data_IF_231393320772
#
_entry.id   IF_231393320772
#
_cell.length_a   1.000
_cell.length_b   1.000
_cell.length_c   1.000
_cell.angle_alpha   90.00
_cell.angle_beta   90.00
_cell.angle_gamma   90.00
#
_symmetry.space_group_name_H-M   'P 1'
#
loop_
_entity.id
_entity.type
_entity.pdbx_description
1 polymer ?
#
# COMPACT_ATOMS: atom_id res chain seq x y z
N UNK A 1 1.14 -2.34 -11.22
CA UNK A 1 1.15 -1.03 -11.51
C UNK A 1 1.27 -0.47 -9.69
N UNK A 2 2.18 0.21 -9.58
CA UNK A 2 2.39 1.39 -8.05
C UNK A 2 0.76 2.80 -8.86
N UNK A 3 0.50 2.69 -7.81
CA UNK A 3 -0.10 4.11 -8.01
C UNK A 3 0.19 5.68 -9.02
N UNK A 4 1.38 5.51 -9.41
CA UNK A 4 1.92 6.62 -9.67
C UNK A 4 0.87 6.67 -11.36
N UNK A 5 0.40 8.04 -11.61
CA UNK A 5 -0.30 8.93 -12.67
C UNK A 5 0.44 8.43 -13.98
N UNK A 6 1.61 8.86 -13.79
CA UNK A 6 2.37 8.76 -15.11
C UNK A 6 3.00 7.77 -15.36
N UNK A 7 3.18 6.18 -14.76
CA UNK A 7 3.63 5.20 -15.38
C UNK A 7 2.22 4.66 -16.26
N UNK A 8 1.08 5.11 -15.83
CA UNK A 8 -0.41 4.88 -16.00
C UNK A 8 -0.23 5.14 -17.58
N UNK A 9 0.13 6.46 -17.68
CA UNK A 9 -0.08 7.52 -18.89
C UNK A 9 0.62 7.05 -20.01
N UNK A 10 1.95 6.59 -19.38
CA UNK A 10 3.18 6.03 -20.93
C UNK A 10 2.88 4.64 -21.14
N UNK A 11 2.35 3.89 -20.09
CA UNK A 11 1.69 2.49 -20.69
C UNK A 11 0.77 2.51 -21.68
N UNK A 12 -0.50 3.70 -21.34
CA UNK A 12 -1.45 2.99 -22.20
C UNK A 12 -0.88 4.32 -23.78
N UNK A 13 0.31 4.73 -23.68
CA UNK A 13 0.81 5.55 -24.70
C UNK A 13 1.50 4.50 -25.50
N UNK A 14 2.28 3.36 -24.86
CA UNK A 14 3.07 2.65 -25.70
C UNK A 14 2.40 1.48 -25.62
N UNK A 15 1.84 1.00 -25.03
CA UNK A 15 0.99 -0.66 -24.96
C UNK A 15 -0.74 -0.25 -24.87
N UNK A 16 -1.22 0.20 -25.84
CA UNK A 16 -2.79 0.47 -25.98
C UNK A 16 -3.14 -0.60 -25.63
N UNK A 17 -2.74 -1.87 -25.84
CA UNK A 17 -3.67 -3.68 -25.66
C UNK A 17 -3.72 -3.48 -24.31
N UNK A 18 -2.47 -2.71 -24.00
CA UNK A 18 -2.44 -3.57 -22.32
C UNK A 18 -3.03 -3.07 -20.77
N UNK A 19 -3.41 -4.34 -20.32
CA UNK A 19 -4.65 -3.63 -19.19
C UNK A 19 -3.83 -3.49 -18.24
N UNK A 20 -4.35 -2.67 -17.52
CA UNK A 20 -3.67 -1.43 -16.30
C UNK A 20 -4.41 -2.22 -15.02
N UNK A 21 -3.62 -3.00 -14.17
CA UNK A 21 -3.71 -3.99 -12.79
C UNK A 21 -2.95 -2.83 -12.08
N UNK A 22 -4.02 -2.78 -10.83
CA UNK A 22 -3.36 -1.86 -9.43
C UNK A 22 -2.41 -2.84 -8.70
N UNK A 23 -1.47 -2.86 -8.25
CA UNK A 23 -0.86 -4.00 -7.16
C UNK A 23 -1.92 -4.08 -5.99
N UNK A 24 -2.09 -5.01 -5.14
CA UNK A 24 -2.46 -5.05 -4.17
C UNK A 24 -2.11 -4.12 -3.13
N UNK A 25 -0.38 -4.34 -2.74
CA UNK A 25 0.72 -4.12 -1.87
C UNK A 25 0.12 -2.28 -1.69
N UNK A 26 0.57 -1.19 -3.08
CA UNK A 26 0.12 -0.09 -3.08
C UNK A 26 -1.46 0.22 -2.70
N UNK A 27 -2.41 -0.39 -2.97
CA UNK A 27 -3.80 -0.19 -2.50
C UNK A 27 -3.69 -0.44 -0.63
N UNK A 28 -3.35 -1.10 -0.32
CA UNK A 28 -2.72 -2.03 1.05
C UNK A 28 -2.36 -0.23 1.80
N UNK A 29 -1.10 -0.11 1.22
CA UNK A 29 -0.23 1.05 1.85
C UNK A 29 -1.32 2.27 1.73
N UNK A 30 -1.38 2.84 0.78
CA UNK A 30 -2.24 3.92 0.58
C UNK A 30 -3.59 3.89 1.81
N UNK A 31 -4.12 2.84 2.16
CA UNK A 31 -5.20 3.14 3.19
C UNK A 31 -4.03 2.81 4.78
N UNK A 32 -3.04 2.14 4.69
CA UNK A 32 -1.97 2.18 6.04
C UNK A 32 -1.83 3.19 6.59
N UNK A 33 -1.10 4.56 4.99
CA UNK A 33 -0.60 5.34 4.98
C UNK A 33 -1.74 6.74 5.69
N UNK A 34 -3.01 6.41 4.85
CA UNK A 34 -4.16 7.39 5.83
C UNK A 34 -4.50 7.03 6.93
N UNK A 35 -4.21 5.89 7.49
CA UNK A 35 -4.46 5.26 9.31
C UNK A 35 -3.50 5.93 9.91
N UNK A 36 -1.92 5.59 9.51
CA UNK A 36 -0.89 5.97 10.08
C UNK A 36 -1.24 8.17 10.33
N UNK A 37 -1.56 8.58 9.15
CA UNK A 37 -1.79 10.18 9.17
C UNK A 37 -2.99 10.31 10.08
N UNK A 38 -3.81 9.98 10.32
CA UNK A 38 -5.03 10.06 10.89
C UNK A 38 -4.86 9.71 12.51
N UNK A 39 -3.99 8.63 12.80
CA UNK A 39 -3.94 8.42 14.18
C UNK A 39 -2.88 9.90 14.62
N UNK A 40 -1.52 10.16 13.84
CA UNK A 40 -0.57 11.23 14.29
C UNK A 40 -1.78 12.58 14.08
N UNK A 41 -2.42 13.03 13.26
CA UNK A 41 -3.05 14.35 13.79
C UNK A 41 -4.01 14.25 14.75
N UNK A 42 -4.64 12.86 15.23
CA UNK A 42 -5.12 12.97 16.65
C UNK A 42 -4.70 13.01 17.60
N UNK A 43 -3.33 12.39 18.07
CA UNK A 43 -2.27 12.76 19.00
C UNK A 43 -2.30 14.19 18.98
N UNK A 44 -1.79 15.15 17.63
CA UNK A 44 -1.45 16.29 17.88
C UNK A 44 -2.76 17.13 18.11
N UNK A 45 -3.56 16.94 17.88
CA UNK A 45 -5.12 17.67 18.32
C UNK A 45 -5.29 17.54 19.83
N UNK A 46 -4.92 16.46 20.31
CA UNK A 46 -4.96 16.20 21.59
C UNK A 46 -4.23 16.56 22.83
N UNK A 47 -2.70 16.45 21.85
CA UNK A 47 -1.13 16.93 22.72
C UNK A 47 -0.41 18.04 22.27
N UNK A 48 -0.61 18.83 21.35
CA UNK A 48 -0.02 19.71 20.94
C UNK A 48 1.20 18.93 20.39
N UNK A 49 1.95 17.99 20.35
CA UNK A 49 2.87 17.37 20.17
C UNK A 49 3.09 16.14 19.66
N UNK A 50 4.44 15.69 19.29
CA UNK A 50 4.84 14.32 18.75
C UNK A 50 4.26 13.01 19.77
N UNK A 51 3.53 11.98 19.19
CA UNK A 51 3.33 11.24 20.47
C UNK A 51 4.41 10.54 21.31
N UNK A 52 4.15 10.06 22.76
CA UNK A 52 5.14 9.77 23.68
C UNK A 52 5.36 8.60 23.95
N UNK A 53 5.68 7.29 24.28
CA UNK A 53 5.31 6.23 24.81
C UNK A 53 4.37 5.71 25.59
N UNK A 54 4.20 6.68 26.81
CA UNK A 54 3.03 6.66 27.33
C UNK A 54 1.10 6.85 26.74
N UNK A 55 1.70 7.62 25.70
CA UNK A 55 0.12 7.99 24.96
C UNK A 55 -0.30 6.57 24.22
N UNK A 56 -1.54 6.46 24.43
CA UNK A 56 -2.34 5.66 23.65
C UNK A 56 -2.19 4.70 22.56
N UNK A 57 -2.38 5.98 21.43
CA UNK A 57 -2.34 5.88 20.08
C UNK A 57 -0.78 5.75 19.12
N UNK A 58 0.29 6.10 20.41
CA UNK A 58 1.51 5.74 20.23
C UNK A 58 1.62 4.33 20.31
N UNK A 59 1.54 3.95 21.54
CA UNK A 59 1.63 2.24 22.00
C UNK A 59 0.43 1.53 20.89
N UNK A 60 -0.91 1.81 20.52
CA UNK A 60 -1.26 0.86 19.55
C UNK A 60 -1.12 1.17 18.03
N UNK A 61 0.35 1.74 18.06
CA UNK A 61 0.36 1.80 16.18
C UNK A 61 0.73 0.76 15.87
N UNK A 62 1.04 -0.61 16.44
CA UNK A 62 1.53 -1.73 15.96
C UNK A 62 0.33 -2.41 16.09
N UNK A 63 -0.50 -2.27 16.95
CA UNK A 63 -1.87 -3.35 16.51
C UNK A 63 -2.68 -2.72 15.70
N UNK A 64 -2.53 -1.39 15.45
CA UNK A 64 -3.83 -0.92 14.25
C UNK A 64 -3.04 -1.44 12.53
N UNK A 65 -1.64 -1.70 12.96
CA UNK A 65 -1.27 -2.29 11.63
C UNK A 65 -1.36 -3.67 11.68
N UNK A 66 -1.82 -4.10 12.62
CA UNK A 66 -1.96 -5.91 12.28
C UNK A 66 -3.49 -6.40 12.46
N UNK A 67 -3.75 -7.13 11.49
CA UNK A 67 -4.66 -7.67 11.00
C UNK A 67 -5.79 -8.15 11.78
N UNK A 68 -6.67 -7.89 12.20
CA UNK A 68 -7.65 -7.91 12.92
C UNK A 68 -7.60 -9.54 13.34
N UNK A 69 -7.62 -10.17 13.28
CA UNK A 69 -7.67 -11.87 13.02
C UNK A 69 -6.51 -12.37 13.97
N UNK A 70 -5.54 -11.77 13.34
CA UNK A 70 -4.19 -12.12 13.88
C UNK A 70 -3.84 -11.29 15.56
N UNK A 71 -5.17 -10.57 16.00
CA UNK A 71 -4.53 -9.75 17.10
C UNK A 71 -5.01 -10.46 18.11
N UNK A 72 -4.15 -10.39 19.51
CA UNK A 72 -4.24 -11.27 20.79
C UNK A 72 -5.45 -10.58 21.46
N UNK A 73 -6.29 -11.60 22.42
CA UNK A 73 -7.67 -11.22 22.90
C UNK A 73 -7.30 -10.32 23.81
N UNK A 74 -5.54 -10.00 24.34
CA UNK A 74 -5.05 -8.87 24.67
C UNK A 74 -5.51 -7.16 24.29
N UNK A 75 -4.81 -7.65 23.02
CA UNK A 75 -4.65 -6.87 21.66
C UNK A 75 -6.07 -5.76 20.96
N UNK A 76 -7.36 -6.95 21.33
CA UNK A 76 -8.65 -6.46 20.84
C UNK A 76 -9.30 -6.00 21.81
N UNK A 77 -9.07 -6.15 23.26
CA UNK A 77 -9.69 -5.77 24.33
C UNK A 77 -8.64 -4.06 23.91
N UNK A 78 -7.50 -4.00 24.37
CA UNK A 78 -7.15 -2.88 24.21
C UNK A 78 -7.23 -2.20 23.02
N UNK A 79 -7.49 -2.38 21.81
CA UNK A 79 -8.18 -1.63 20.24
C UNK A 79 -9.47 -1.23 20.83
N UNK A 80 -10.67 -1.95 21.72
CA UNK A 80 -11.91 -1.77 22.01
C UNK A 80 -11.89 -0.90 23.06
N UNK A 81 -11.15 -1.01 23.65
CA UNK A 81 -10.92 0.54 24.87
C UNK A 81 -10.83 1.63 23.85
N UNK A 82 -9.61 1.51 23.61
CA UNK A 82 -9.01 3.17 22.62
C UNK A 82 -10.26 3.60 21.53
N UNK A 83 -11.12 2.68 20.89
CA UNK A 83 -12.37 3.28 20.07
C UNK A 83 -13.26 3.50 20.59
N UNK A 84 -13.61 3.12 21.82
CA UNK A 84 -14.84 3.32 22.95
C UNK A 84 -14.64 5.33 22.98
N UNK A 85 -13.92 6.17 22.82
CA UNK A 85 -13.54 6.77 22.92
C UNK A 85 -14.13 8.05 21.50
N UNK A 86 -14.70 8.75 22.09
CA UNK A 86 -15.52 9.72 20.97
C UNK A 86 -14.45 10.43 20.00
N UNK A 87 -13.10 11.07 20.72
CA UNK A 87 -12.25 11.45 19.77
C UNK A 87 -11.63 10.80 18.89
N UNK A 88 -11.85 9.38 18.83
CA UNK A 88 -11.15 8.50 18.58
C UNK A 88 -12.16 7.78 17.25
N UNK A 89 -13.52 7.92 16.97
CA UNK A 89 -14.60 7.79 16.24
C UNK A 89 -13.69 7.85 14.69
N UNK A 90 -13.04 8.59 14.05
CA UNK A 90 -12.61 9.02 12.91
C UNK A 90 -11.60 8.03 13.16
N UNK A 91 -10.58 7.75 14.06
CA UNK A 91 -9.29 6.50 13.52
C UNK A 91 -10.34 5.11 13.14
N UNK A 92 -11.32 4.75 13.99
CA UNK A 92 -11.86 3.82 13.61
C UNK A 92 -12.54 3.52 12.59
N UNK A 93 -13.18 4.64 12.11
CA UNK A 93 -13.70 4.37 10.34
C UNK A 93 -12.45 4.18 9.71
N UNK A 94 -11.23 4.54 9.84
CA UNK A 94 -10.38 5.03 8.63
C UNK A 94 -9.35 3.12 9.62
N UNK A 95 -9.27 2.62 10.37
CA UNK A 95 -8.88 1.20 10.60
C UNK A 95 -10.20 0.33 10.09
N UNK A 96 -11.16 0.21 10.02
CA UNK A 96 -12.08 -0.36 9.39
C UNK A 96 -12.12 -0.73 8.19
N UNK A 97 -12.08 0.64 7.73
CA UNK A 97 -11.80 0.59 6.17
C UNK A 97 -10.48 -0.02 5.01
N UNK A 98 -9.08 0.25 6.63
CA UNK A 98 -7.98 -0.75 6.32
C UNK A 98 -8.21 -1.87 6.50
N UNK A 99 -8.65 -2.54 7.11
CA UNK A 99 -8.77 -4.04 7.82
C UNK A 99 -10.02 -4.88 6.32
N UNK A 100 -10.65 -3.73 5.74
CA UNK A 100 -11.90 -4.34 4.86
C UNK A 100 -10.84 -4.56 3.60
N UNK A 101 -10.04 -3.49 3.37
CA UNK A 101 -9.00 -3.41 1.91
C UNK A 101 -8.30 -4.58 1.80
N UNK A 102 -7.67 -4.88 3.46
CA UNK A 102 -6.20 -6.20 3.45
C UNK A 102 -7.81 -7.61 3.25
N UNK A 103 -8.69 -7.51 4.29
CA UNK A 103 -9.56 -9.14 4.12
C UNK A 103 -10.33 -8.99 2.74
N UNK A 104 -10.13 -7.91 1.83
CA UNK A 104 -11.08 -8.04 0.43
C UNK A 104 -9.54 -8.89 -0.73
N UNK A 105 -8.85 -8.14 -0.24
CA UNK A 105 -6.89 -9.11 -1.11
C UNK A 105 -6.88 -10.44 -0.39
N UNK A 106 -7.31 -10.68 0.67
CA UNK A 106 -7.28 -12.31 1.64
C UNK A 106 -8.56 -13.07 1.47
N UNK A 107 -9.49 -12.67 0.66
CA UNK A 107 -10.01 -13.35 0.65
C UNK A 107 -10.01 -14.62 -0.45
N UNK A 108 -11.10 -16.22 0.58
CA UNK A 108 -10.65 -17.38 -0.22
C UNK A 108 -10.61 -17.40 -1.85
N UNK A 109 -11.35 -16.62 -1.94
CA UNK A 109 -11.33 -16.57 -3.60
C UNK A 109 -12.05 -15.23 -4.54
N UNK A 110 -11.28 -14.57 -5.76
CA UNK A 110 -11.36 -13.73 -6.72
C UNK A 110 -12.41 -13.11 -6.54
N UNK A 111 -13.19 -13.79 -6.58
CA UNK A 111 -15.26 -12.89 -6.50
C UNK A 111 -15.67 -12.70 -5.22
N UNK A 112 -15.39 -13.57 -4.11
CA UNK A 112 -15.30 -12.90 -3.27
C UNK A 112 -14.65 -11.63 -2.35
N UNK A 113 -13.18 -11.52 -2.80
CA UNK A 113 -11.92 -10.27 -3.27
C UNK A 113 -13.06 -9.86 -3.51
N UNK A 114 -13.42 -9.34 -5.00
CA UNK A 114 -13.74 -8.23 -5.58
C UNK A 114 -14.90 -7.86 -5.16
N UNK A 115 -15.76 -8.82 -5.00
CA UNK A 115 -17.67 -8.33 -4.27
C UNK A 115 -16.88 -7.04 -2.55
N UNK A 116 -16.28 -7.83 -1.69
CA UNK A 116 -16.13 -7.22 -0.49
C UNK A 116 -15.16 -5.88 -1.28
N UNK A 117 -13.89 -5.41 -2.21
CA UNK A 117 -13.70 -4.43 -2.65
C UNK A 117 -14.86 -3.54 -3.64
N UNK A 118 -15.30 -3.62 -3.79
CA UNK A 118 -16.15 -2.72 -4.26
C UNK A 118 -17.29 -2.45 -3.27
N UNK A 119 -17.85 -3.23 -2.28
CA UNK A 119 -18.54 -2.94 -1.27
C UNK A 119 -17.72 -1.80 -0.72
N UNK A 120 -16.55 -1.87 -0.48
CA UNK A 120 -15.95 -1.13 0.44
C UNK A 120 -15.47 0.41 -0.42
N UNK A 121 -15.12 0.21 -1.87
CA UNK A 121 -15.36 1.79 -2.37
C UNK A 121 -17.03 2.30 -2.81
N UNK A 122 -17.70 1.10 -3.01
CA UNK A 122 -19.01 1.87 -2.55
C UNK A 122 -19.55 2.46 -0.97
N UNK A 123 -19.25 1.71 -0.32
CA UNK A 123 -19.34 2.91 1.11
C UNK A 123 -18.61 4.03 1.51
N UNK A 124 -17.29 3.73 1.13
CA UNK A 124 -16.48 5.09 1.25
C UNK A 124 -17.51 6.07 0.10
N UNK A 125 -17.68 5.50 -0.68
CA UNK A 125 -18.26 6.70 -1.69
C UNK A 125 -19.76 7.64 -1.67
N UNK A 126 -20.61 6.53 -0.85
CA UNK A 126 -22.12 6.76 -0.45
C UNK A 126 -22.31 7.26 0.71
N UNK A 127 -21.51 7.22 1.61
CA UNK A 127 -21.63 7.97 2.84
C UNK A 127 -20.54 9.02 2.94
N UNK A 128 -21.49 9.86 3.57
CA UNK A 128 -20.95 11.80 3.75
C UNK A 128 -19.51 11.45 4.47
N UNK A 129 -18.52 11.20 4.27
CA UNK A 129 -17.41 11.31 5.12
C UNK A 129 -17.23 12.80 5.68
N UNK A 130 -16.94 12.83 6.70
CA UNK A 130 -17.01 13.85 7.79
C UNK A 130 -15.88 14.95 7.09
N UNK A 131 -15.75 16.58 6.94
CA UNK A 131 -14.84 17.29 6.37
C UNK A 131 -13.50 17.00 7.32
N UNK A 132 -13.51 16.74 8.41
CA UNK A 132 -12.06 16.59 9.06
C UNK A 132 -11.15 15.43 8.52
N UNK A 133 -12.13 14.66 8.08
CA UNK A 133 -11.20 13.20 7.45
C UNK A 133 -10.60 13.58 5.90
N UNK A 134 -9.63 14.05 5.39
CA UNK A 134 -8.95 15.13 4.64
C UNK A 134 -8.45 13.72 3.35
N UNK A 135 -7.60 12.86 3.97
CA UNK A 135 -7.01 11.81 3.79
C UNK A 135 -7.86 10.84 3.43
N UNK A 136 -8.87 10.50 4.11
CA UNK A 136 -10.07 9.36 3.90
C UNK A 136 -10.56 9.91 2.66
N UNK A 137 -11.16 11.18 2.54
CA UNK A 137 -11.41 11.65 1.90
C UNK A 137 -10.58 11.55 0.27
N UNK A 138 -9.34 11.28 0.68
CA UNK A 138 -8.28 11.72 -0.71
C UNK A 138 -8.18 9.72 -1.37
N UNK A 139 -8.36 9.20 -0.09
CA UNK A 139 -8.22 7.77 -0.15
C UNK A 139 -9.30 7.22 -1.03
N UNK A 140 -10.74 7.44 -0.59
CA UNK A 140 -11.94 7.59 -1.73
C UNK A 140 -11.67 8.12 -2.54
N UNK A 141 -11.34 9.15 -2.99
CA UNK A 141 -10.68 9.83 -4.52
C UNK A 141 -10.03 8.90 -5.65
N UNK A 142 -9.20 8.20 -4.73
CA UNK A 142 -8.04 7.48 -5.31
C UNK A 142 -8.84 6.53 -5.89
N UNK A 143 -8.94 5.75 -4.73
CA UNK A 143 -9.73 4.59 -5.43
C UNK A 143 -11.05 4.12 -6.27
N UNK A 144 -11.92 5.12 -5.67
CA UNK A 144 -13.13 5.47 -6.83
C UNK A 144 -12.23 5.60 -8.69
N UNK A 145 -11.33 6.25 -8.58
CA UNK A 145 -10.56 6.54 -9.65
C UNK A 145 -9.81 5.86 -10.31
N UNK A 146 -9.48 4.67 -9.29
CA UNK A 146 -8.52 3.48 -9.96
C UNK A 146 -9.45 2.41 -9.88
N UNK A 147 -11.04 2.40 -9.98
CA UNK A 147 -11.64 1.37 -9.41
C UNK A 147 -11.79 -0.30 -10.79
N UNK A 148 -11.54 0.58 -11.64
CA UNK A 148 -11.21 -0.20 -12.81
C UNK A 148 -10.08 -1.11 -12.81
N UNK A 149 -8.84 -0.02 -11.89
CA UNK A 149 -7.43 -1.11 -12.27
C UNK A 149 -7.42 -2.22 -10.96
N UNK A 150 -8.19 -1.40 -10.07
CA UNK A 150 -8.06 -2.00 -8.48
C UNK A 150 -9.28 -3.95 -9.01
N UNK A 151 -9.98 -3.55 -9.57
CA UNK A 151 -10.95 -4.78 -9.93
C UNK A 151 -10.30 -5.37 -11.12
N UNK A 152 -9.26 -5.12 -11.43
CA UNK A 152 -8.79 -5.96 -12.76
C UNK A 152 -7.80 -6.81 -12.19
N UNK A 153 -7.26 -6.59 -10.81
CA UNK A 153 -6.30 -7.44 -10.41
C UNK A 153 -6.90 -8.89 -10.24
N UNK A 154 -8.57 -8.41 -9.18
CA UNK A 154 -9.32 -10.08 -9.04
C UNK A 154 -9.42 -10.85 -10.24
N UNK A 155 -9.27 -10.61 -11.78
CA UNK A 155 -10.10 -10.86 -12.98
C UNK A 155 -8.73 -11.38 -13.97
N UNK A 156 -7.58 -11.07 -12.99
CA UNK A 156 -5.93 -11.40 -13.75
C UNK A 156 -5.36 -11.57 -12.58
N UNK A 157 -5.68 -12.69 -11.85
CA UNK A 157 -4.78 -13.05 -10.15
C UNK A 157 -3.13 -12.92 -10.45
N UNK A 158 -2.44 -13.34 -9.66
CA UNK A 158 -1.08 -13.34 -9.58
C UNK A 158 -0.09 -12.31 -10.59
N UNK A 159 -0.73 -11.54 -10.97
CA UNK A 159 -0.22 -9.71 -11.52
C UNK A 159 0.18 -9.21 -10.70
N UNK A 160 1.38 -9.53 -10.07
CA UNK A 160 1.37 -8.24 -9.27
C UNK A 160 3.06 -7.77 -9.68
N UNK A 161 3.38 -6.82 -8.98
CA UNK A 161 4.79 -6.35 -8.82
C UNK A 161 5.73 -6.63 -8.74
N UNK A 162 6.01 -7.60 -7.81
CA UNK A 162 6.42 -8.25 -7.48
C UNK A 162 8.17 -8.44 -8.20
N UNK A 163 7.70 -9.43 -8.99
CA UNK A 163 8.56 -9.24 -10.45
C UNK A 163 9.46 -7.81 -11.03
N UNK A 164 8.32 -7.20 -11.01
CA UNK A 164 8.87 -6.09 -11.90
C UNK A 164 9.72 -4.62 -10.44
N UNK A 165 9.47 -5.38 -9.28
CA UNK A 165 10.14 -4.20 -7.71
C UNK A 165 11.58 -5.09 -7.60
N UNK A 166 11.49 -6.53 -8.17
CA UNK A 166 12.93 -7.23 -7.69
C UNK A 166 13.98 -6.81 -8.74
N UNK A 167 13.16 -6.36 -10.49
CA UNK A 167 14.06 -6.29 -10.70
C UNK A 167 14.83 -4.73 -10.52
N UNK A 168 13.80 -3.91 -10.25
CA UNK A 168 13.79 -2.35 -10.10
C UNK A 168 14.79 -2.66 -8.69
N UNK A 169 15.12 -3.10 -8.36
CA UNK A 169 15.85 -3.69 -7.04
C UNK A 169 16.92 -3.92 -7.09
N UNK A 170 17.70 -4.35 -8.52
CA UNK A 170 19.10 -4.76 -8.67
C UNK A 170 19.87 -3.62 -8.73
N UNK A 171 19.10 -3.12 -10.11
CA UNK A 171 20.17 -1.40 -10.25
C UNK A 171 20.46 -0.68 -8.93
N UNK A 172 19.60 -0.85 -7.96
CA UNK A 172 19.65 0.07 -6.66
C UNK A 172 20.69 -0.62 -5.85
N UNK A 173 20.66 -1.87 -5.97
CA UNK A 173 22.18 -3.04 -4.88
C UNK A 173 23.18 -2.80 -5.89
N UNK A 174 23.04 -2.51 -7.22
CA UNK A 174 24.06 -2.46 -8.03
C UNK A 174 24.97 -1.10 -8.03
N UNK A 175 24.03 -0.25 -7.64
CA UNK A 175 24.28 1.56 -7.30
C UNK A 175 25.06 1.63 -5.94
N UNK A 176 24.84 0.90 -4.84
CA UNK A 176 25.09 0.53 -3.22
C UNK A 176 26.39 -0.04 -2.72
N UNK A 177 26.67 -1.03 -4.50
CA UNK A 177 27.97 -1.87 -3.97
C UNK A 177 29.01 -1.43 -4.80
N UNK A 178 28.87 -0.79 -5.90
CA UNK A 178 29.94 -0.04 -6.93
C UNK A 178 30.02 1.22 -6.63
N UNK A 179 30.68 1.86 -5.87
CA UNK A 179 31.18 3.74 -5.82
C UNK A 179 31.80 4.36 -6.91
N UNK A 180 32.55 2.98 -7.80
CA UNK A 180 33.06 3.73 -8.72
C UNK A 180 32.32 3.53 -10.59
N UNK A 181 31.08 3.61 -9.92
CA UNK A 181 30.22 4.15 -11.13
C UNK A 181 29.46 5.46 -11.45
N UNK A 182 30.77 6.18 -12.15
CA UNK A 182 30.76 7.46 -12.03
C UNK A 182 29.84 7.90 -13.60
N UNK A 183 29.61 7.08 -14.57
CA UNK A 183 29.32 7.36 -15.61
C UNK A 183 28.47 6.67 -15.72
N UNK A 184 26.74 7.85 -16.03
CA UNK A 184 25.57 7.26 -16.01
C UNK A 184 25.38 5.97 -16.82
N UNK A 185 26.76 5.99 -18.02
CA UNK A 185 26.25 5.03 -19.36
C UNK A 185 26.61 3.71 -18.77
N UNK A 186 28.00 3.65 -17.86
CA UNK A 186 28.59 2.40 -17.36
C UNK A 186 26.88 1.51 -16.14
N UNK A 187 26.88 2.49 -15.69
CA UNK A 187 25.16 2.39 -14.74
C UNK A 187 24.20 1.59 -15.69
N UNK A 188 23.69 2.25 -16.49
CA UNK A 188 22.73 1.74 -17.50
C UNK A 188 23.23 0.86 -18.13
N UNK A 189 24.38 0.18 -18.54
CA UNK A 189 24.80 -1.26 -19.48
C UNK A 189 24.95 -2.22 -18.56
N UNK A 190 25.21 -1.53 -16.99
CA UNK A 190 25.71 -2.96 -16.14
C UNK A 190 23.93 -3.38 -15.67
N UNK A 191 23.50 -2.68 -15.54
CA UNK A 191 22.10 -2.50 -14.87
C UNK A 191 21.36 -3.56 -16.15
N UNK A 192 21.38 -3.26 -17.36
CA UNK A 192 20.89 -3.63 -18.66
C UNK A 192 21.26 -5.21 -18.76
N UNK A 193 22.69 -5.55 -18.25
CA UNK A 193 23.24 -6.72 -18.55
C UNK A 193 22.61 -7.60 -17.53
N UNK A 194 22.54 -6.90 -15.62
CA UNK A 194 22.17 -7.82 -15.23
C UNK A 194 20.96 -8.23 -14.78
N UNK A 195 19.95 -7.10 -15.65
CA UNK A 195 18.48 -7.21 -15.66
C UNK A 195 17.65 -8.22 -16.51
N UNK A 196 18.85 -8.29 -17.90
CA UNK A 196 18.27 -8.96 -18.89
C UNK A 196 19.08 -10.56 -18.51
N UNK A 197 19.58 -10.97 -17.74
CA UNK A 197 19.83 -12.37 -17.25
C UNK A 197 21.44 -12.93 -17.64
N UNK A 198 22.11 -11.72 -18.10
CA UNK A 198 23.39 -12.31 -18.89
C UNK A 198 23.97 -12.49 -17.40
N UNK A 199 24.36 -13.37 -17.02
CA UNK A 199 25.37 -13.87 -15.43
C UNK A 199 26.52 -13.98 -16.85
N UNK A 200 27.66 -13.24 -16.48
CA UNK A 200 28.87 -14.19 -17.05
C UNK A 200 29.29 -15.49 -16.36
N UNK A 201 29.44 -16.32 -17.09
CA UNK A 201 29.73 -17.83 -17.35
C UNK A 201 31.33 -17.56 -16.27
N UNK A 202 31.22 -17.87 -15.05
CA UNK A 202 32.77 -18.20 -14.34
C UNK A 202 33.38 -19.14 -15.34
N UNK A 203 34.24 -18.74 -15.59
CA UNK A 203 35.06 -20.14 -16.36
C UNK A 203 35.28 -21.07 -15.17
N UNK A 204 36.12 -22.04 -15.22
CA UNK A 204 36.36 -23.00 -14.05
C UNK A 204 37.55 -22.58 -14.64
N UNK A 205 38.74 -22.22 -13.03
CA UNK A 205 39.73 -21.65 -13.36
C UNK A 205 40.43 -23.02 -13.54
N UNK A 206 41.62 -23.11 -14.96
CA UNK A 206 42.30 -24.12 -15.11
C UNK A 206 43.62 -24.22 -13.77
#
# INVERSE_FOLDING_TARGET
MDGFTGSKRAAAEELPDARAVMDPLHVVHLARDTLDERRRRIQQELHHRRGRAADPLFTARRMLHTRSCLLTPRQQHQLFDLFSSAEHVALKITWSTYQNIIDAYRAPNTRMGKAMTEAEINTLTSRRVPRGLTKLITLRRTLKRRARDIRAYFNHPHTTGDPTEVINGLPEHLRGSTPELEKLTHYITRALLETGGFRPEQHPQL
#
